data_IF_367111469688
#
_entry.id   IF_367111469688
#
_cell.length_a   1.000
_cell.length_b   1.000
_cell.length_c   1.000
_cell.angle_alpha   90.00
_cell.angle_beta   90.00
_cell.angle_gamma   90.00
#
_symmetry.space_group_name_H-M   'P 1'
#
loop_
_entity.id
_entity.type
_entity.pdbx_description
1 polymer ?
#
# COMPACT_ATOMS: atom_id res chain seq x y z
N UNK A 1 11.30 16.60 -28.57
CA UNK A 1 10.34 17.39 -28.16
C UNK A 1 9.31 17.44 -26.63
N UNK A 2 9.59 18.35 -25.98
CA UNK A 2 9.02 18.68 -24.63
C UNK A 2 7.48 18.91 -24.90
N UNK A 3 7.13 17.85 -24.63
CA UNK A 3 5.69 17.59 -25.00
C UNK A 3 5.20 18.65 -23.71
N UNK A 4 4.22 19.57 -24.85
CA UNK A 4 3.30 20.61 -23.98
C UNK A 4 2.62 19.68 -22.63
N UNK A 5 2.10 20.54 -21.66
CA UNK A 5 1.67 19.82 -20.85
C UNK A 5 0.29 19.99 -20.73
N UNK A 6 0.11 18.88 -20.16
CA UNK A 6 -1.73 18.32 -20.65
C UNK A 6 -2.23 17.74 -18.93
N UNK A 7 -3.53 17.90 -18.84
CA UNK A 7 -3.79 17.50 -17.75
C UNK A 7 -5.23 17.07 -18.19
N UNK A 8 -5.86 15.99 -17.69
CA UNK A 8 -6.58 15.01 -17.93
C UNK A 8 -7.97 15.89 -17.86
N UNK A 9 -8.89 15.60 -18.66
CA UNK A 9 -10.09 16.02 -18.92
C UNK A 9 -11.06 15.52 -17.77
N UNK A 10 -10.91 14.27 -17.61
CA UNK A 10 -11.81 13.38 -16.72
C UNK A 10 -11.07 13.44 -14.87
N UNK A 11 -10.25 12.78 -14.98
CA UNK A 11 -9.00 12.90 -13.78
C UNK A 11 -8.95 13.87 -14.04
N UNK A 12 -7.71 14.21 -12.66
CA UNK A 12 -6.47 15.22 -12.28
C UNK A 12 -5.22 14.70 -12.62
N UNK A 13 -4.51 13.58 -13.51
CA UNK A 13 -3.56 12.66 -14.18
C UNK A 13 -3.33 13.98 -14.71
N UNK A 14 -1.91 14.35 -15.35
CA UNK A 14 -1.40 14.62 -15.86
C UNK A 14 0.18 14.04 -16.44
N UNK A 15 0.84 14.86 -17.31
CA UNK A 15 1.53 14.71 -18.15
C UNK A 15 3.35 15.35 -17.34
N UNK A 16 3.44 15.93 -16.39
CA UNK A 16 4.24 17.02 -15.97
C UNK A 16 5.58 15.44 -15.48
N UNK A 17 5.59 15.20 -15.18
CA UNK A 17 6.08 13.38 -14.42
C UNK A 17 6.37 12.57 -14.75
N UNK A 18 4.96 12.18 -15.81
CA UNK A 18 5.03 10.80 -16.39
C UNK A 18 5.21 10.63 -18.09
N UNK A 19 6.20 10.32 -18.12
CA UNK A 19 6.65 10.28 -19.84
C UNK A 19 5.38 8.92 -20.37
N UNK A 20 4.65 8.51 -19.73
CA UNK A 20 4.23 7.40 -19.85
C UNK A 20 2.57 7.74 -20.13
N UNK A 21 2.15 8.49 -19.52
CA UNK A 21 0.63 9.17 -19.82
C UNK A 21 0.57 9.71 -21.24
N UNK A 22 -0.98 9.03 -21.86
CA UNK A 22 -1.08 9.78 -23.17
C UNK A 22 -2.35 9.99 -22.99
N UNK A 23 -2.61 10.92 -23.84
CA UNK A 23 -4.59 11.13 -23.88
C UNK A 23 -5.00 11.36 -25.23
N UNK A 24 -6.18 11.04 -25.28
CA UNK A 24 -6.87 10.95 -26.66
C UNK A 24 -7.51 11.68 -26.92
N UNK A 25 -8.21 11.79 -28.01
CA UNK A 25 -8.53 13.22 -28.40
C UNK A 25 -9.34 14.23 -28.11
N UNK A 26 -10.03 13.58 -27.04
CA UNK A 26 -10.67 14.06 -25.81
C UNK A 26 -10.38 14.61 -24.70
N UNK A 27 -9.12 14.51 -24.71
CA UNK A 27 -8.09 14.75 -23.32
C UNK A 27 -8.33 13.83 -22.51
N UNK A 28 -8.85 12.94 -22.50
CA UNK A 28 -8.37 11.41 -21.73
C UNK A 28 -7.52 11.11 -21.08
N UNK A 29 -7.01 10.69 -20.15
CA UNK A 29 -5.68 9.74 -20.00
C UNK A 29 -5.51 8.31 -20.25
N UNK A 30 -4.91 7.56 -20.39
CA UNK A 30 -4.80 6.57 -20.62
C UNK A 30 -4.88 5.62 -19.40
N UNK A 31 -4.46 6.08 -18.18
CA UNK A 31 -4.45 5.50 -16.83
C UNK A 31 -6.03 5.26 -16.29
N UNK A 32 -6.87 6.16 -16.31
CA UNK A 32 -8.34 6.36 -16.22
C UNK A 32 -9.04 5.93 -17.13
N UNK A 33 -8.72 5.40 -18.11
CA UNK A 33 -9.71 4.93 -19.31
C UNK A 33 -9.32 3.14 -18.88
N UNK A 34 -8.02 3.32 -18.95
CA UNK A 34 -7.53 1.53 -18.30
C UNK A 34 -8.27 1.28 -17.27
N UNK A 35 -8.66 1.71 -15.98
CA UNK A 35 -9.32 1.91 -14.62
C UNK A 35 -10.39 1.19 -14.78
N UNK A 36 -11.32 2.49 -15.59
CA UNK A 36 -12.63 2.13 -16.01
C UNK A 36 -13.04 1.11 -16.96
N UNK A 37 -12.29 0.68 -17.75
CA UNK A 37 -12.55 -0.59 -18.64
C UNK A 37 -12.52 -2.06 -17.35
N UNK A 38 -11.71 -1.85 -16.98
CA UNK A 38 -11.70 -2.69 -15.68
C UNK A 38 -12.94 -2.98 -14.56
N UNK A 39 -13.36 -1.70 -14.13
CA UNK A 39 -13.93 -1.77 -13.05
C UNK A 39 -15.51 -2.81 -12.74
N UNK A 40 -15.62 -2.71 -14.03
CA UNK A 40 -16.67 -3.95 -13.57
C UNK A 40 -16.46 -5.56 -13.95
N UNK A 41 -14.99 -5.77 -13.94
CA UNK A 41 -14.46 -6.90 -13.62
C UNK A 41 -13.61 -7.15 -12.29
N UNK A 42 -13.19 -6.12 -11.51
CA UNK A 42 -13.03 -5.81 -10.27
C UNK A 42 -13.30 -5.21 -9.25
N UNK A 43 -14.02 -4.74 -9.19
CA UNK A 43 -15.08 -3.83 -8.45
C UNK A 43 -16.16 -3.86 -8.42
N UNK A 44 -16.85 -4.78 -7.46
CA UNK A 44 -18.40 -5.10 -7.43
C UNK A 44 -19.16 -4.38 -5.94
N UNK A 45 -19.62 -3.04 -5.93
CA UNK A 45 -20.42 -2.45 -5.18
C UNK A 45 -21.73 -2.37 -4.91
N UNK A 46 -21.94 -4.33 -4.85
CA UNK A 46 -23.47 -4.71 -4.96
C UNK A 46 -23.48 -6.05 -4.98
N UNK A 47 -24.85 -6.80 -5.55
CA UNK A 47 -25.09 -7.96 -4.67
C UNK A 47 -24.36 -9.14 -5.32
N UNK A 48 -23.69 -8.90 -6.34
CA UNK A 48 -22.69 -10.13 -6.51
C UNK A 48 -21.61 -9.76 -5.99
N UNK A 49 -20.66 -8.74 -5.39
CA UNK A 49 -19.47 -8.48 -4.73
C UNK A 49 -20.06 -9.11 -3.54
N UNK A 50 -21.17 -9.13 -2.42
CA UNK A 50 -22.00 -9.78 -1.58
C UNK A 50 -21.78 -11.10 -1.42
N UNK A 51 -22.30 -11.53 -2.69
CA UNK A 51 -22.19 -13.15 -3.28
C UNK A 51 -20.66 -13.79 -2.87
N UNK A 52 -19.79 -13.21 -3.80
CA UNK A 52 -18.19 -13.17 -3.83
C UNK A 52 -17.97 -13.02 -2.72
N UNK A 53 -18.08 -12.20 -1.61
CA UNK A 53 -17.64 -12.11 -0.12
C UNK A 53 -17.68 -13.27 0.52
N UNK A 54 -19.11 -13.99 0.73
CA UNK A 54 -19.87 -14.91 1.42
C UNK A 54 -19.08 -15.88 0.70
N UNK A 55 -18.73 -16.57 -0.42
CA UNK A 55 -18.02 -17.39 -0.84
C UNK A 55 -16.88 -17.25 -0.64
N UNK A 56 -16.16 -16.46 -0.60
CA UNK A 56 -14.62 -16.16 -0.18
C UNK A 56 -14.69 -16.70 1.12
N UNK A 57 -15.18 -15.92 2.17
CA UNK A 57 -15.20 -15.87 3.99
C UNK A 57 -15.13 -17.52 4.08
N UNK A 58 -16.39 -18.18 3.37
CA UNK A 58 -16.82 -19.45 3.53
C UNK A 58 -15.83 -20.40 3.25
N UNK A 59 -15.01 -20.61 1.87
CA UNK A 59 -13.99 -21.21 1.64
C UNK A 59 -12.66 -20.99 2.35
N UNK A 60 -12.96 -19.27 3.39
CA UNK A 60 -10.84 -19.16 3.72
C UNK A 60 -11.30 -19.91 4.80
N UNK A 61 -12.56 -20.05 5.96
CA UNK A 61 -13.08 -21.17 7.16
C UNK A 61 -12.53 -22.22 6.48
N UNK A 62 -13.44 -23.08 5.56
CA UNK A 62 -13.65 -24.53 5.27
C UNK A 62 -12.23 -25.17 5.22
N UNK A 63 -11.55 -24.26 4.56
CA UNK A 63 -10.26 -24.91 3.67
C UNK A 63 -9.38 -24.96 4.99
N UNK A 64 -9.19 -23.94 6.02
CA UNK A 64 -8.79 -23.87 7.15
C UNK A 64 -9.31 -23.97 8.64
N UNK A 65 -10.48 -24.67 8.37
CA UNK A 65 -11.23 -25.32 9.79
C UNK A 65 -10.76 -25.80 11.11
N UNK A 66 -9.53 -26.71 10.47
CA UNK A 66 -8.68 -27.29 11.40
C UNK A 66 -7.36 -26.91 11.80
N UNK A 67 -6.59 -25.45 11.47
CA UNK A 67 -5.66 -24.31 11.38
C UNK A 67 -6.07 -23.75 12.22
N UNK A 68 -5.44 -22.98 13.16
CA UNK A 68 -5.18 -21.57 13.89
C UNK A 68 -6.03 -20.72 13.24
N UNK A 69 -5.24 -20.53 12.12
CA UNK A 69 -5.90 -19.17 10.96
C UNK A 69 -6.69 -19.20 9.85
N UNK A 70 -7.40 -18.61 9.57
CA UNK A 70 -8.07 -18.57 8.08
C UNK A 70 -7.43 -18.05 7.02
N UNK A 71 -6.88 -17.14 7.21
CA UNK A 71 -5.92 -16.26 6.52
C UNK A 71 -4.77 -15.27 7.21
N UNK A 72 -4.01 -14.94 6.48
CA UNK A 72 -2.92 -14.01 6.39
C UNK A 72 -3.41 -12.32 6.06
N UNK A 73 -3.07 -11.52 6.85
CA UNK A 73 -3.14 -9.81 6.41
C UNK A 73 -2.15 -9.24 6.88
N UNK A 74 -1.75 -8.09 6.24
CA UNK A 74 -0.79 -7.16 6.58
C UNK A 74 -1.19 -5.99 6.70
N UNK A 75 -1.03 -5.86 7.79
CA UNK A 75 -1.16 -4.13 8.54
C UNK A 75 -0.08 -3.58 8.79
N UNK A 76 -0.40 -2.12 8.06
CA UNK A 76 0.10 -0.90 8.01
C UNK A 76 0.13 -0.15 9.05
N UNK A 77 -1.27 0.20 9.71
CA UNK A 77 -1.55 0.99 10.64
C UNK A 77 -2.16 2.38 10.11
N UNK A 78 -2.59 1.92 8.60
CA UNK A 78 -2.89 2.77 7.31
C UNK A 78 -4.95 2.11 7.09
N UNK A 79 -5.70 3.27 6.72
CA UNK A 79 -7.59 3.55 6.65
C UNK A 79 -7.58 1.69 5.83
N UNK A 80 -7.03 1.82 4.98
CA UNK A 80 -7.08 0.43 4.05
C UNK A 80 -7.04 -1.00 4.45
N UNK A 81 -6.10 -1.15 5.14
CA UNK A 81 -5.78 -2.95 6.15
C UNK A 81 -6.31 -2.43 7.77
N UNK A 82 -6.22 -1.06 8.17
CA UNK A 82 -7.47 -1.12 9.49
C UNK A 82 -8.48 -1.58 9.20
N UNK A 83 -9.51 -0.61 7.80
CA UNK A 83 -10.63 -1.52 7.71
C UNK A 83 -11.11 -2.98 7.50
N UNK A 84 -9.90 -3.56 6.60
CA UNK A 84 -10.09 -4.64 6.54
C UNK A 84 -9.95 -5.66 7.47
N UNK A 85 -8.76 -5.51 8.60
CA UNK A 85 -9.12 -5.81 9.83
C UNK A 85 -9.80 -6.05 10.58
N UNK A 86 -10.98 -4.76 10.81
CA UNK A 86 -12.02 -4.71 11.29
C UNK A 86 -12.92 -5.09 10.81
N UNK A 87 -13.37 -5.61 9.30
CA UNK A 87 -14.18 -6.61 8.73
C UNK A 87 -14.13 -7.80 9.09
N UNK A 88 -12.85 -7.81 8.44
CA UNK A 88 -12.52 -9.24 8.49
C UNK A 88 -12.46 -10.06 9.76
N UNK A 89 -12.16 -9.43 10.80
CA UNK A 89 -12.20 -10.31 12.47
C UNK A 89 -13.14 -9.76 12.97
N UNK A 90 -14.10 -8.46 13.26
CA UNK A 90 -14.84 -8.33 14.41
C UNK A 90 -16.31 -8.59 12.95
N UNK A 91 -16.66 -8.36 11.79
CA UNK A 91 -18.03 -8.44 11.02
C UNK A 91 -17.61 -9.96 10.85
N UNK A 92 -16.95 -10.39 9.95
CA UNK A 92 -16.84 -12.15 9.64
C UNK A 92 -16.54 -13.06 10.45
N UNK A 93 -15.85 -12.54 11.44
CA UNK A 93 -15.65 -13.61 12.36
C UNK A 93 -14.28 -14.45 11.71
N UNK A 94 -13.48 -13.88 10.98
CA UNK A 94 -12.24 -14.39 10.38
C UNK A 94 -11.05 -14.46 11.41
N UNK A 95 -10.84 -15.79 11.67
CA UNK A 95 -9.04 -16.27 12.44
C UNK A 95 -8.10 -15.27 11.33
N UNK A 96 -7.46 -14.53 11.90
CA UNK A 96 -6.45 -13.36 11.26
C UNK A 96 -5.08 -13.49 11.45
N UNK A 97 -3.75 -13.97 11.02
CA UNK A 97 -2.49 -13.78 11.43
C UNK A 97 -2.40 -12.39 10.69
N UNK A 98 -2.36 -11.74 11.45
CA UNK A 98 -1.90 -10.33 10.96
C UNK A 98 -0.11 -10.45 11.25
N UNK A 99 0.02 -9.69 9.83
CA UNK A 99 1.85 -9.09 10.33
C UNK A 99 2.04 -8.16 9.71
N UNK A 100 2.58 -7.57 10.89
CA UNK A 100 3.11 -5.74 10.54
C UNK A 100 4.63 -5.58 10.46
N UNK A 101 4.87 -4.60 9.47
CA UNK A 101 6.64 -4.99 9.61
C UNK A 101 6.81 -3.28 10.46
N UNK A 102 7.56 -3.51 11.28
CA UNK A 102 8.09 -2.39 11.94
C UNK A 102 9.55 -2.53 11.79
N UNK A 103 9.81 -1.29 10.82
CA UNK A 103 10.90 -1.33 10.26
C UNK A 103 11.59 0.48 11.02
N UNK A 104 11.12 0.59 11.94
CA UNK A 104 11.46 1.90 13.12
C UNK A 104 10.93 3.23 12.53
N UNK A 105 10.25 3.39 11.09
CA UNK A 105 9.79 4.63 10.56
C UNK A 105 8.01 4.71 11.29
N UNK A 106 7.60 3.98 11.80
CA UNK A 106 5.87 4.35 12.21
C UNK A 106 5.95 5.16 13.01
N UNK A 107 4.91 6.20 12.77
CA UNK A 107 4.15 7.67 13.16
C UNK A 107 3.61 6.88 14.80
N UNK A 108 3.42 7.82 15.18
CA UNK A 108 3.11 7.58 16.73
C UNK A 108 1.50 7.46 16.70
N UNK A 109 0.60 7.97 15.78
CA UNK A 109 -0.56 7.68 15.17
C UNK A 109 -0.59 6.07 15.10
N UNK A 110 0.45 5.83 13.93
CA UNK A 110 -0.06 4.59 13.37
C UNK A 110 0.39 3.11 14.13
N UNK A 111 1.31 3.47 14.98
CA UNK A 111 1.49 2.82 16.45
C UNK A 111 0.48 2.24 17.66
N UNK A 112 0.19 3.66 17.73
CA UNK A 112 -1.51 3.59 18.25
C UNK A 112 -2.55 2.93 17.78
N UNK A 113 -2.95 3.21 16.66
CA UNK A 113 -3.77 2.46 15.75
C UNK A 113 -3.74 0.99 15.40
N UNK A 114 -1.86 0.85 15.59
CA UNK A 114 -1.85 -1.05 15.33
C UNK A 114 -2.15 -1.72 17.03
N UNK A 115 -2.04 -0.58 17.88
CA UNK A 115 -2.23 -1.55 18.88
C UNK A 115 -3.99 -1.65 19.20
N UNK A 116 -4.36 -0.32 19.04
CA UNK A 116 -5.75 -0.28 19.14
C UNK A 116 -6.60 -2.03 17.98
N UNK A 117 -6.11 -2.20 16.80
CA UNK A 117 -6.14 -3.37 16.09
C UNK A 117 -5.94 -4.34 16.84
N UNK A 118 -3.93 -4.74 17.28
CA UNK A 118 -4.06 -5.61 17.61
C UNK A 118 -4.62 -6.37 19.07
N UNK A 119 -6.52 -5.93 19.46
CA UNK A 119 -7.06 -6.23 20.23
C UNK A 119 -8.33 -6.64 19.69
N UNK A 120 -8.44 -6.75 18.30
CA UNK A 120 -9.82 -7.52 17.65
C UNK A 120 -9.70 -8.62 18.26
N UNK A 121 -11.04 -9.38 18.11
CA UNK A 121 -11.04 -10.36 18.63
C UNK A 121 -10.93 -11.17 16.94
N UNK A 122 -10.49 -12.51 17.59
CA UNK A 122 -9.84 -13.30 16.30
C UNK A 122 -8.62 -12.71 15.14
N UNK A 123 -7.91 -12.03 16.01
CA UNK A 123 -6.89 -11.39 15.38
C UNK A 123 -5.26 -11.71 16.31
N UNK A 124 -4.77 -12.22 15.86
CA UNK A 124 -2.78 -12.58 16.15
C UNK A 124 -2.21 -11.19 15.52
N UNK A 125 -1.52 -10.83 16.20
CA UNK A 125 -0.75 -9.93 15.01
C UNK A 125 0.63 -10.06 15.74
N UNK A 126 1.71 -10.25 14.44
CA UNK A 126 2.85 -10.49 14.45
C UNK A 126 3.88 -9.28 14.06
N UNK A 127 4.74 -9.13 14.61
CA UNK A 127 5.71 -8.10 14.32
C UNK A 127 6.98 -8.57 13.59
N UNK A 128 7.15 -8.50 11.96
CA UNK A 128 8.43 -8.19 11.65
C UNK A 128 8.80 -7.23 11.65
N UNK A 129 10.53 -7.23 12.39
CA UNK A 129 11.58 -6.55 12.61
C UNK A 129 12.85 -6.67 11.81
N UNK A 130 13.14 -5.88 10.50
CA UNK A 130 14.43 -6.23 10.26
C UNK A 130 15.54 -5.48 10.65
N UNK A 131 17.01 -6.29 11.00
CA UNK A 131 17.95 -5.59 11.55
C UNK A 131 17.89 -4.51 10.68
N UNK A 132 18.30 -3.39 12.36
CA UNK A 132 17.76 -2.05 12.02
C UNK A 132 19.34 -1.37 11.33
N UNK A 133 20.43 -2.05 11.56
CA UNK A 133 21.62 -1.36 11.10
C UNK A 133 21.64 -1.95 9.29
N UNK A 134 21.51 -3.20 8.85
CA UNK A 134 21.44 -3.55 7.55
C UNK A 134 20.19 -2.33 6.88
N UNK A 135 18.95 -2.55 7.29
CA UNK A 135 17.89 -1.89 6.61
C UNK A 135 18.19 -0.70 6.15
N UNK A 136 18.85 0.61 7.23
CA UNK A 136 19.03 1.97 7.56
C UNK A 136 20.08 1.71 6.67
N UNK A 137 21.37 1.14 6.55
CA UNK A 137 22.68 1.18 5.14
C UNK A 137 22.02 0.67 3.62
N UNK A 138 20.48 0.01 3.76
CA UNK A 138 20.42 -0.55 2.29
C UNK A 138 19.49 0.96 2.13
N UNK A 139 18.85 1.37 2.87
CA UNK A 139 17.67 2.48 2.82
C UNK A 139 18.91 3.95 2.41
N UNK A 140 20.05 4.38 2.88
CA UNK A 140 21.00 5.22 2.69
C UNK A 140 21.59 4.69 1.52
N UNK A 141 21.77 3.73 0.94
CA UNK A 141 22.18 3.25 -0.30
C UNK A 141 20.99 4.08 -1.58
N UNK A 142 19.75 3.14 -0.90
CA UNK A 142 18.80 4.04 -1.99
C UNK A 142 19.10 5.40 -2.40
N UNK A 143 18.90 6.08 -1.37
CA UNK A 143 18.69 7.57 -1.52
C UNK A 143 20.43 8.20 -2.01
N UNK A 144 21.47 7.65 -1.86
CA UNK A 144 22.60 7.61 -2.54
C UNK A 144 22.50 6.96 -3.91
N UNK A 145 22.01 6.31 -4.43
CA UNK A 145 22.08 5.80 -6.18
C UNK A 145 20.54 6.95 -6.60
N UNK A 146 19.91 7.54 -5.62
CA UNK A 146 18.64 9.08 -6.07
C UNK A 146 18.09 7.93 -7.41
N UNK A 147 17.16 6.90 -6.68
CA UNK A 147 16.33 6.02 -7.53
C UNK A 147 15.05 6.91 -7.37
N UNK A 148 14.00 7.00 -7.94
CA UNK A 148 12.69 7.33 -7.53
C UNK A 148 12.02 6.66 -6.24
N UNK A 149 12.09 5.33 -6.54
CA UNK A 149 11.30 4.44 -5.19
C UNK A 149 12.02 3.95 -4.57
N UNK A 150 12.43 4.87 -3.05
CA UNK A 150 13.04 4.22 -1.56
C UNK A 150 12.31 3.47 -1.36
N UNK A 151 10.49 2.83 -1.18
CA UNK A 151 10.45 2.16 -0.41
C UNK A 151 10.22 0.52 -0.74
N UNK A 152 11.60 0.59 -2.10
CA UNK A 152 11.90 -0.85 -2.15
C UNK A 152 12.38 -1.66 -1.08
N UNK A 153 13.10 -1.65 -0.72
CA UNK A 153 13.13 -2.27 0.66
C UNK A 153 12.82 -2.70 1.61
N UNK A 154 11.63 -2.11 1.80
CA UNK A 154 10.50 -1.76 3.12
C UNK A 154 9.87 -3.27 2.49
N UNK A 155 9.30 -2.54 1.48
CA UNK A 155 8.16 -3.95 0.36
C UNK A 155 9.27 -4.85 -0.15
N UNK A 156 10.34 -5.50 0.36
CA UNK A 156 11.25 -6.47 0.09
C UNK A 156 10.79 -7.43 1.45
N UNK A 157 11.19 -6.54 2.30
CA UNK A 157 10.89 -7.28 3.79
C UNK A 157 10.05 -7.51 4.06
N UNK A 158 9.01 -6.77 3.50
CA UNK A 158 7.28 -7.16 4.09
C UNK A 158 6.61 -8.29 3.50
N UNK A 159 7.03 -8.16 2.03
CA UNK A 159 6.75 -9.17 1.28
C UNK A 159 7.77 -10.65 1.84
N UNK A 160 8.61 -11.01 2.13
CA UNK A 160 9.36 -11.92 2.42
C UNK A 160 8.92 -12.35 3.93
N UNK A 161 8.68 -11.44 5.03
CA UNK A 161 8.23 -11.95 6.06
C UNK A 161 6.56 -12.66 5.67
N UNK A 162 5.87 -12.20 5.00
CA UNK A 162 4.18 -12.62 5.02
C UNK A 162 4.65 -14.13 4.17
N UNK A 163 5.78 -13.94 3.03
CA UNK A 163 5.79 -15.74 2.92
C UNK A 163 6.48 -16.52 3.61
N UNK A 164 7.31 -15.89 4.52
CA UNK A 164 7.68 -17.02 5.69
C UNK A 164 6.58 -17.22 6.17
N UNK A 165 5.59 -16.15 6.82
CA UNK A 165 4.35 -17.07 7.83
C UNK A 165 3.67 -17.38 7.24
N UNK A 166 3.69 -16.99 5.67
CA UNK A 166 2.37 -18.09 4.81
C UNK A 166 2.78 -19.23 4.81
N UNK A 167 4.18 -19.66 4.67
CA UNK A 167 5.03 -21.15 4.71
C UNK A 167 4.63 -21.62 6.22
N UNK A 168 4.97 -21.27 7.12
CA UNK A 168 5.24 -21.57 8.09
C UNK A 168 3.75 -22.12 9.03
N UNK A 169 2.54 -21.12 8.23
CA UNK A 169 1.20 -21.93 8.79
C UNK A 169 0.72 -22.49 7.56
N UNK A 170 1.00 -22.70 7.06
CA UNK A 170 0.08 -23.30 5.73
C UNK A 170 -0.73 -22.32 5.18
N UNK A 171 -1.06 -21.33 5.29
CA UNK A 171 -1.41 -20.52 4.68
C UNK A 171 -1.74 -20.03 2.80
N UNK A 172 -2.99 -20.77 2.43
CA UNK A 172 -3.12 -20.10 0.90
C UNK A 172 -3.30 -18.74 0.92
N UNK A 173 -4.13 -17.59 1.56
CA UNK A 173 -4.92 -16.93 1.77
C UNK A 173 -3.85 -15.76 1.90
N UNK A 174 -3.54 -14.72 1.29
CA UNK A 174 -3.24 -13.34 1.52
C UNK A 174 -3.98 -12.29 1.63
N UNK A 175 -5.00 -12.09 2.18
CA UNK A 175 -5.84 -10.88 2.23
C UNK A 175 -5.41 -9.36 2.25
N UNK A 176 -5.47 -9.12 1.14
CA UNK A 176 -4.70 -7.59 0.86
C UNK A 176 -5.91 -6.40 0.75
N UNK A 177 -5.76 -5.57 1.67
CA UNK A 177 -6.80 -4.31 1.73
C UNK A 177 -6.29 -3.28 0.73
N UNK A 178 -5.63 -4.02 -0.55
CA UNK A 178 -5.79 -2.97 -2.09
C UNK A 178 -6.90 -2.80 -2.80
N UNK A 179 -7.31 -1.74 -2.86
CA UNK A 179 -8.96 -1.60 -3.64
C UNK A 179 -8.69 -0.78 -4.42
N UNK A 180 -9.88 -1.38 -5.59
CA UNK A 180 -10.45 -0.03 -7.11
C UNK A 180 -10.55 1.30 -6.31
N UNK A 181 -11.35 1.37 -5.16
CA UNK A 181 -11.98 2.62 -4.92
C UNK A 181 -11.23 3.90 -4.59
N UNK A 182 -9.66 3.51 -4.20
CA UNK A 182 -8.89 4.61 -3.27
C UNK A 182 -7.49 4.43 -4.04
N UNK A 183 -7.71 2.75 -5.06
CA UNK A 183 -5.74 2.62 -5.69
C UNK A 183 -6.35 2.22 -7.17
N UNK A 184 -7.59 2.69 -8.05
CA UNK A 184 -7.37 1.92 -9.79
C UNK A 184 -6.22 2.57 -10.62
N UNK A 185 -5.72 4.00 -10.19
CA UNK A 185 -4.69 4.72 -11.02
C UNK A 185 -3.58 4.42 -10.33
N UNK A 186 -2.66 4.08 -11.36
CA UNK A 186 -0.80 4.38 -11.30
C UNK A 186 -0.02 4.73 -11.82
N UNK A 187 0.11 5.96 -11.83
CA UNK A 187 1.62 6.50 -12.29
C UNK A 187 2.30 5.24 -12.62
N UNK A 188 3.28 5.53 -14.05
CA UNK A 188 4.46 4.78 -14.32
C UNK A 188 5.62 5.59 -14.20
N UNK A 189 6.63 4.46 -14.34
CA UNK A 189 7.92 5.23 -14.53
C UNK A 189 8.63 6.16 -13.55
N UNK A 190 8.04 5.92 -12.00
CA UNK A 190 8.72 6.21 -10.95
C UNK A 190 8.88 5.03 -10.28
N UNK A 191 7.82 3.70 -10.67
CA UNK A 191 7.96 2.26 -9.63
C UNK A 191 8.71 1.08 -10.50
N UNK A 192 9.60 0.64 -9.71
CA UNK A 192 10.24 -0.76 -9.53
C UNK A 192 9.91 -1.61 -8.82
N UNK A 193 9.57 -2.63 -9.09
CA UNK A 193 9.16 -4.10 -8.24
C UNK A 193 10.05 -3.99 -7.20
N UNK A 194 9.37 -4.65 -6.35
CA UNK A 194 10.43 -4.89 -4.80
C UNK A 194 11.35 -6.40 -5.29
N UNK A 195 11.06 -6.91 -5.80
CA UNK A 195 11.46 -8.44 -6.18
C UNK A 195 12.29 -8.47 -6.95
N UNK A 196 13.03 -7.12 -7.31
CA UNK A 196 13.96 -7.23 -8.25
C UNK A 196 15.25 -7.28 -7.33
N UNK A 197 15.84 -8.44 -6.84
CA UNK A 197 16.49 -8.94 -6.10
C UNK A 197 18.43 -8.45 -6.46
N UNK A 198 18.59 -8.33 -7.85
CA UNK A 198 19.64 -8.05 -8.25
C UNK A 198 19.91 -6.75 -8.61
N UNK A 199 18.73 -6.02 -8.92
CA UNK A 199 19.22 -4.06 -8.75
C UNK A 199 19.17 -3.79 -7.29
N UNK A 200 18.94 -4.52 -6.17
CA UNK A 200 18.48 -4.14 -4.87
C UNK A 200 19.91 -4.44 -4.17
N UNK A 201 20.71 -5.42 -4.44
CA UNK A 201 21.79 -6.08 -4.08
C UNK A 201 23.08 -5.25 -4.87
N UNK A 202 22.66 -4.90 -6.12
CA UNK A 202 23.56 -3.82 -6.99
C UNK A 202 23.84 -2.73 -6.23
N UNK A 203 22.84 -1.76 -6.23
CA UNK A 203 22.33 -0.49 -5.35
C UNK A 203 23.55 -0.56 -3.95
N UNK A 204 22.99 -1.62 -3.40
CA UNK A 204 23.94 -1.72 -1.74
C UNK A 204 25.38 -1.81 -2.11
N UNK A 205 25.58 -2.92 -3.39
CA UNK A 205 27.01 -2.78 -3.51
C UNK A 205 27.99 -1.80 -3.75
N UNK A 206 27.25 -0.60 -4.97
CA UNK A 206 27.77 0.29 -5.13
C UNK A 206 27.73 1.46 -4.04
N UNK A 207 26.45 1.59 -3.26
CA UNK A 207 26.48 3.05 -2.63
C UNK A 207 25.85 2.43 -1.11
N UNK A 208 25.84 1.14 -0.34
CA UNK A 208 25.53 0.98 0.52
C UNK A 208 27.15 0.66 1.48
N UNK A 209 27.26 0.40 2.39
CA UNK A 209 27.98 -0.64 3.69
C UNK A 209 27.79 -1.67 4.36
N UNK A 210 28.53 -2.67 4.65
CA UNK A 210 28.19 -3.81 5.43
C UNK A 210 27.75 -5.08 4.44
N UNK A 211 27.26 -6.07 5.30
CA UNK A 211 26.50 -7.00 4.71
C UNK A 211 25.07 -6.79 4.89
N UNK A 212 24.42 -7.84 3.79
CA UNK A 212 22.93 -7.88 3.68
C UNK A 212 22.35 -9.15 4.41
N UNK A 213 23.33 -9.90 5.34
CA UNK A 213 23.15 -11.34 5.85
C UNK A 213 21.91 -11.37 6.92
N UNK A 214 21.72 -10.70 7.34
CA UNK A 214 20.67 -10.47 8.83
C UNK A 214 19.04 -10.17 7.91
N UNK A 215 19.45 -9.54 6.21
CA UNK A 215 17.82 -9.46 6.35
C UNK A 215 17.43 -10.81 5.23
N UNK A 216 15.96 -10.55 5.96
CA UNK A 216 14.70 -11.76 5.10
C UNK A 216 14.92 -11.50 3.86
N UNK A 217 15.17 -11.42 2.27
CA UNK A 217 15.09 -10.85 1.32
C UNK A 217 14.42 -11.79 -0.05
N UNK A 218 13.26 -11.50 0.07
CA UNK A 218 12.09 -11.98 -1.24
C UNK A 218 13.09 -11.32 -3.09
N UNK A 219 13.38 -13.00 -3.53
CA UNK A 219 13.92 -12.79 -5.41
C UNK A 219 12.51 -13.05 -5.62
N UNK A 220 12.28 -12.45 -7.12
CA UNK A 220 10.92 -12.90 -7.91
C UNK A 220 10.77 -14.60 -8.03
N UNK A 221 12.22 -15.31 -8.43
CA UNK A 221 11.97 -16.31 -8.66
C UNK A 221 11.54 -17.42 -7.52
N UNK A 222 11.85 -17.08 -5.94
CA UNK A 222 11.52 -17.14 -4.82
C UNK A 222 10.06 -17.17 -4.65
N UNK A 223 9.69 -16.07 -4.77
CA UNK A 223 8.59 -15.90 -4.73
C UNK A 223 7.33 -16.20 -5.55
N UNK A 224 7.68 -16.62 -7.01
CA UNK A 224 7.00 -17.22 -7.91
C UNK A 224 6.94 -19.12 -7.68
N UNK A 225 7.90 -19.62 -7.19
CA UNK A 225 8.14 -20.44 -6.40
C UNK A 225 7.37 -21.29 -5.30
N UNK A 226 7.61 -20.22 -4.40
CA UNK A 226 6.75 -20.17 -3.05
C UNK A 226 5.12 -20.16 -3.23
N UNK A 227 4.50 -19.06 -4.21
CA UNK A 227 3.33 -18.83 -4.20
C UNK A 227 2.84 -20.07 -5.44
N UNK A 228 3.69 -20.74 -6.01
CA UNK A 228 3.06 -21.84 -7.06
C UNK A 228 2.90 -23.53 -5.60
N UNK A 229 4.33 -23.32 -5.16
CA UNK A 229 4.12 -24.63 -4.13
C UNK A 229 3.06 -24.52 -3.23
N UNK A 230 2.81 -23.32 -2.69
CA UNK A 230 1.76 -23.17 -1.48
C UNK A 230 0.40 -22.21 -2.04
N UNK A 231 0.13 -22.58 -3.12
CA UNK A 231 -1.15 -21.74 -4.25
C UNK A 231 -1.51 -20.43 -3.33
N UNK A 232 -0.63 -19.69 -3.44
CA UNK A 232 -0.91 -18.52 -2.54
C UNK A 232 -1.73 -17.74 -3.58
N UNK A 233 -3.16 -17.24 -3.25
CA UNK A 233 -3.57 -16.26 -3.53
C UNK A 233 -4.09 -15.03 -2.89
N UNK A 234 -4.18 -13.99 -3.81
CA UNK A 234 -3.82 -12.85 -2.79
C UNK A 234 -5.49 -12.10 -2.84
N UNK A 235 -6.32 -12.46 -2.44
CA UNK A 235 -8.42 -11.85 -2.58
C UNK A 235 -7.94 -10.40 -2.16
N UNK A 236 -9.00 -9.48 -2.51
CA UNK A 236 -9.33 -7.89 -2.32
C UNK A 236 -10.63 -7.91 -1.92
N UNK A 237 -11.10 -8.18 -0.61
CA UNK A 237 -12.22 -8.22 -0.27
C UNK A 237 -13.00 -7.05 -0.55
N UNK A 238 -12.32 -5.54 0.10
CA UNK A 238 -12.82 -4.26 -0.16
C UNK A 238 -13.39 -3.66 -1.43
N UNK A 239 -12.90 -4.79 -2.04
CA UNK A 239 -13.39 -4.83 -3.74
C UNK A 239 -14.90 -5.44 -4.20
N UNK A 240 -15.32 -6.10 -3.13
CA UNK A 240 -16.62 -6.84 -2.86
C UNK A 240 -17.87 -5.93 -2.20
N UNK A 241 -17.30 -4.72 -1.41
CA UNK A 241 -18.26 -4.37 -0.83
C UNK A 241 -18.41 -3.16 -1.44
N UNK A 242 -19.18 -2.09 -1.15
CA UNK A 242 -19.27 -0.29 -1.50
C UNK A 242 -18.15 -0.31 -0.55
N UNK A 243 -17.15 0.51 -0.29
CA UNK A 243 -16.03 0.60 0.00
C UNK A 243 -16.18 2.06 0.02
N UNK A 244 -16.16 2.72 1.26
CA UNK A 244 -16.14 4.68 0.99
C UNK A 244 -15.18 4.79 2.20
N UNK A 245 -14.33 5.80 1.63
CA UNK A 245 -13.09 6.34 2.50
C UNK A 245 -13.53 6.78 4.04
N UNK A 246 -14.59 7.72 3.59
CA UNK A 246 -15.06 8.46 5.17
C UNK A 246 -15.83 7.88 5.80
N UNK A 247 -17.04 6.36 5.28
CA UNK A 247 -17.45 5.63 6.28
C UNK A 247 -16.68 5.11 7.03
N UNK A 248 -15.64 4.39 6.07
CA UNK A 248 -14.57 3.71 6.50
C UNK A 248 -13.60 4.24 7.75
N UNK A 249 -13.14 5.65 7.85
CA UNK A 249 -12.58 6.09 8.67
C UNK A 249 -13.64 6.68 10.10
N UNK A 250 -15.29 6.53 9.76
CA UNK A 250 -16.25 6.91 10.75
C UNK A 250 -16.44 5.46 11.58
N UNK A 251 -16.60 4.70 11.13
CA UNK A 251 -16.57 3.24 11.63
C UNK A 251 -15.45 2.79 12.62
N UNK A 252 -14.28 3.18 12.19
CA UNK A 252 -12.85 2.78 12.62
C UNK A 252 -12.98 3.85 14.00
N UNK A 253 -13.14 4.88 13.96
CA UNK A 253 -13.14 6.05 14.89
C UNK A 253 -14.28 5.15 15.65
N UNK A 254 -15.55 5.21 15.40
CA UNK A 254 -16.28 5.21 16.69
C UNK A 254 -16.40 3.57 17.45
N UNK A 255 -15.61 2.45 16.36
CA UNK A 255 -15.13 0.90 17.33
C UNK A 255 -14.04 0.74 18.29
N UNK A 256 -13.52 1.46 17.98
CA UNK A 256 -11.50 1.83 18.44
C UNK A 256 -10.90 2.84 18.78
N UNK A 257 -11.16 3.89 18.20
CA UNK A 257 -11.15 5.51 18.14
C UNK A 257 -9.94 5.54 17.21
N UNK A 258 -9.65 4.82 16.42
CA UNK A 258 -8.53 4.86 14.60
C UNK A 258 -8.50 6.47 14.87
N UNK A 259 -7.21 6.70 14.53
CA UNK A 259 -7.21 8.38 14.34
C UNK A 259 -6.37 8.59 12.91
N UNK A 260 -6.87 8.64 11.79
CA UNK A 260 -6.75 9.33 10.60
C UNK A 260 -5.66 10.82 10.64
N UNK A 261 -4.42 10.04 10.05
CA UNK A 261 -3.15 11.10 9.86
C UNK A 261 -2.92 11.50 8.99
N UNK A 262 -4.34 11.89 7.98
CA UNK A 262 -4.72 13.67 7.29
C UNK A 262 -4.37 13.10 5.85
N UNK A 263 -3.73 12.02 5.04
CA UNK A 263 -3.70 11.75 3.60
C UNK A 263 -3.42 9.93 3.77
N UNK A 264 -3.28 9.66 2.65
CA UNK A 264 -2.70 8.32 2.07
C UNK A 264 -1.49 7.73 2.55
N UNK A 265 -0.92 7.17 2.54
CA UNK A 265 0.39 6.21 3.28
C UNK A 265 0.91 6.87 3.76
N UNK A 266 0.41 7.84 4.88
CA UNK A 266 1.75 8.99 5.94
C UNK A 266 1.32 8.37 7.32
N UNK A 267 1.37 7.04 7.58
CA UNK A 267 1.27 6.20 8.58
C UNK A 267 2.97 6.40 8.93
N UNK A 268 3.90 6.10 8.17
CA UNK A 268 4.88 5.78 8.15
C UNK A 268 6.17 6.74 7.86
N UNK A 269 6.48 7.12 8.67
CA UNK A 269 7.84 9.02 7.94
C UNK A 269 8.17 8.95 6.80
N UNK A 270 9.20 7.50 6.82
CA UNK A 270 10.23 7.29 5.56
C UNK A 270 8.83 7.45 4.41
N UNK A 271 7.82 6.34 4.36
CA UNK A 271 6.96 6.77 2.83
C UNK A 271 6.34 8.26 2.98
N UNK A 272 6.10 8.89 4.19
CA UNK A 272 5.71 10.32 4.51
C UNK A 272 6.28 11.49 3.58
N UNK A 273 7.61 11.15 3.79
CA UNK A 273 9.24 12.08 2.96
C UNK A 273 9.12 11.72 1.95
N UNK A 274 9.31 9.98 1.52
CA UNK A 274 9.17 9.45 0.43
C UNK A 274 8.37 10.28 -0.78
N UNK A 275 6.94 10.12 0.18
CA UNK A 275 5.88 10.51 -0.97
C UNK A 275 5.65 12.09 -1.26
N UNK A 276 5.62 12.71 -0.15
CA UNK A 276 5.52 14.14 -0.18
C UNK A 276 6.27 15.39 -0.83
N UNK A 277 7.75 14.65 -0.36
CA UNK A 277 9.32 15.71 -0.32
C UNK A 277 10.15 14.69 -1.17
N UNK A 278 10.41 13.33 -1.64
CA UNK A 278 11.80 12.92 -2.49
C UNK A 278 10.88 13.56 -3.44
N UNK A 279 9.97 12.38 -4.01
CA UNK A 279 8.95 12.15 -5.47
C UNK A 279 8.81 13.74 -5.92
N UNK A 280 8.32 14.51 -5.06
CA UNK A 280 7.82 16.03 -5.11
C UNK A 280 9.22 17.16 -5.97
N UNK A 281 10.06 16.75 -5.02
CA UNK A 281 11.55 17.47 -5.63
C UNK A 281 12.54 17.29 -6.46
N UNK A 282 12.55 15.97 -6.32
CA UNK A 282 13.66 15.27 -7.35
C UNK A 282 13.02 14.45 -8.26
N UNK A 283 11.80 14.37 -8.70
CA UNK A 283 11.05 13.99 -10.27
C UNK A 283 10.04 14.30 -10.60
N UNK A 284 9.52 15.48 -9.77
CA UNK A 284 8.35 16.43 -9.94
C UNK A 284 7.44 16.04 -9.98
N UNK A 285 7.00 14.53 -9.18
CA UNK A 285 5.77 13.66 -9.24
C UNK A 285 5.18 14.28 -7.91
N UNK A 286 3.78 14.08 -7.92
CA UNK A 286 2.91 14.51 -6.80
C UNK A 286 2.11 13.36 -6.82
N UNK A 287 1.92 12.39 -5.96
CA UNK A 287 1.14 10.90 -5.74
C UNK A 287 0.08 11.46 -5.54
N UNK A 288 -0.09 12.30 -5.03
CA UNK A 288 -1.65 13.01 -4.75
C UNK A 288 -2.83 13.11 -6.10
N UNK A 289 -2.18 12.93 -7.40
CA UNK A 289 -2.96 12.54 -8.75
C UNK A 289 -3.18 11.93 -8.84
N UNK A 290 -2.73 10.76 -8.35
CA UNK A 290 -3.48 9.32 -8.33
C UNK A 290 -4.14 8.73 -7.75
N UNK A 291 -3.79 9.13 -6.37
CA UNK A 291 -5.25 8.87 -5.26
C UNK A 291 -6.52 9.59 -6.01
N UNK A 292 -6.37 10.89 -5.87
CA UNK A 292 -7.26 11.44 -6.04
C UNK A 292 -8.19 11.45 -7.67
N UNK A 293 -7.41 10.85 -8.20
CA UNK A 293 -7.76 10.75 -9.48
C UNK A 293 -8.60 9.33 -9.32
N UNK A 294 -8.29 8.60 -8.43
CA UNK A 294 -9.02 6.65 -8.26
C UNK A 294 -10.17 7.36 -7.89
N UNK A 295 -10.08 8.04 -6.95
CA UNK A 295 -11.50 8.74 -6.21
C UNK A 295 -12.33 9.34 -6.94
N UNK A 296 -12.45 10.24 -7.88
CA UNK A 296 -13.01 10.26 -9.27
C UNK A 296 -13.36 9.12 -9.44
N UNK A 297 -12.60 8.08 -10.43
CA UNK A 297 -12.81 7.54 -10.78
C UNK A 297 -13.80 6.13 -10.35
N UNK A 298 -14.04 5.69 -9.05
CA UNK A 298 -14.56 5.41 -7.91
C UNK A 298 -16.33 5.90 -8.20
N UNK A 299 -15.91 7.41 -7.94
CA UNK A 299 -17.23 8.01 -7.57
C UNK A 299 -17.05 8.42 -6.59
N UNK A 300 -15.97 8.84 -5.39
CA UNK A 300 -16.44 9.28 -4.37
C UNK A 300 -15.87 10.71 -4.48
N UNK A 301 -15.59 11.39 -5.20
CA UNK A 301 -14.90 12.73 -5.71
C UNK A 301 -15.52 13.47 -6.50
N UNK A 302 -16.00 14.42 -7.04
CA UNK A 302 -15.78 15.06 -8.48
C UNK A 302 -14.59 15.76 -8.66
N UNK A 303 -14.28 16.15 -10.05
CA UNK A 303 -13.18 16.59 -10.33
C UNK A 303 -12.30 17.48 -9.92
N UNK A 304 -13.80 18.66 -9.21
CA UNK A 304 -13.75 20.13 -9.46
C UNK A 304 -13.32 20.06 -7.68
N UNK A 305 -13.73 19.15 -6.63
CA UNK A 305 -13.00 19.00 -5.23
C UNK A 305 -11.94 18.09 -4.81
N UNK A 306 -11.57 17.10 -6.18
CA UNK A 306 -10.15 16.88 -6.33
C UNK A 306 -9.29 17.91 -6.87
N UNK A 307 -9.61 18.78 -7.75
CA UNK A 307 -8.42 19.93 -8.10
C UNK A 307 -8.48 20.94 -6.81
N UNK A 308 -9.54 21.10 -5.89
CA UNK A 308 -9.15 21.63 -5.14
C UNK A 308 -8.45 21.52 -3.87
N UNK A 309 -8.32 19.88 -3.73
CA UNK A 309 -7.64 19.45 -2.75
C UNK A 309 -6.11 19.28 -3.54
N UNK A 310 -5.98 19.46 -4.60
CA UNK A 310 -4.87 19.17 -5.44
C UNK A 310 -4.13 20.84 -4.95
N UNK A 311 -4.35 22.02 -5.32
CA UNK A 311 -4.30 23.44 -5.26
C UNK A 311 -3.56 23.27 -3.71
N UNK A 312 -3.79 22.47 -2.73
CA UNK A 312 -3.53 22.73 -1.79
C UNK A 312 -2.23 22.48 -1.39
N UNK A 313 -1.44 23.09 -0.60
CA UNK A 313 -0.01 22.51 -0.36
C UNK A 313 0.44 21.24 -0.22
N UNK A 314 1.05 20.55 -0.57
CA UNK A 314 1.44 19.13 -0.40
C UNK A 314 1.71 18.71 0.90
N UNK A 315 2.41 19.56 1.71
CA UNK A 315 2.33 19.28 3.25
C UNK A 315 2.85 20.41 4.37
N UNK A 316 2.52 20.36 5.47
CA UNK A 316 3.20 21.29 6.00
C UNK A 316 4.60 21.67 6.31
N UNK A 317 5.03 22.57 5.93
CA UNK A 317 6.60 22.32 6.25
C UNK A 317 7.44 22.64 7.66
N UNK A 318 6.87 22.31 8.63
CA UNK A 318 7.25 22.42 9.89
C UNK A 318 7.28 21.18 9.92
N UNK A 319 6.22 20.51 9.85
CA UNK A 319 5.64 19.12 10.04
C UNK A 319 6.74 18.13 8.86
N UNK A 320 6.95 18.72 7.83
CA UNK A 320 8.36 18.11 7.10
C UNK A 320 9.90 18.19 7.21
N UNK A 321 9.56 19.17 8.25
CA UNK A 321 11.19 19.21 8.73
C UNK A 321 11.59 18.28 9.27
N UNK A 322 10.12 18.25 10.63
CA UNK A 322 10.58 17.47 11.74
C UNK A 322 10.55 15.54 11.24
N UNK A 323 10.15 15.15 10.29
CA UNK A 323 9.82 14.10 9.46
C UNK A 323 11.17 13.67 8.62
N UNK A 324 11.62 14.88 7.94
CA UNK A 324 12.94 14.49 7.64
C UNK A 324 14.23 14.25 8.47
N UNK A 325 14.14 15.32 10.02
CA UNK A 325 14.59 14.97 11.28
C UNK A 325 14.71 13.35 11.66
N UNK A 326 13.23 13.28 11.66
CA UNK A 326 12.97 11.50 12.14
C UNK A 326 13.86 10.61 11.67
N UNK A 327 13.67 10.71 10.25
CA UNK A 327 14.28 10.09 9.07
C UNK A 327 15.85 9.98 8.83
N UNK A 328 16.12 11.02 9.19
CA UNK A 328 18.05 11.29 9.09
C UNK A 328 18.59 11.15 11.00
N UNK A 329 17.77 10.95 11.82
CA UNK A 329 18.40 10.26 13.10
C UNK A 329 18.34 8.80 13.21
N UNK A 330 18.01 7.57 11.47
CA UNK A 330 18.20 6.78 12.13
C UNK A 330 19.25 6.52 11.52
#
# INVERSE_FOLDING_TARGET
>A
MTNQYKQCTRCIMDNKSDKYITFNNKGECNYCTYALSIKNKVYYPNAEGERKLSELIKRLKEENKDHKYDCLMGISGGLDSSYLAYLGSVKWGLKILAVHVDDGFDTEISKRNIERISNFPNLDLRFVRPDTEQFTELTKAYMRAGVPNLAVPQDNVLFAGVYQFMKEHKLRAFVSGGNFALESIFQRGNTHTAYDLRNLKYIHKKFGKGSLNKLTLLSALKKDIDAYLLKIETPTPLNFIDYNRDRAMQELMEYCGFEYYGSKHLENDLTKFVQQYWFYHKFGVDKRTSHLSSMIVSGQMSREEAQQQYEMPLYDESDMDQTIDRVLDK
#
